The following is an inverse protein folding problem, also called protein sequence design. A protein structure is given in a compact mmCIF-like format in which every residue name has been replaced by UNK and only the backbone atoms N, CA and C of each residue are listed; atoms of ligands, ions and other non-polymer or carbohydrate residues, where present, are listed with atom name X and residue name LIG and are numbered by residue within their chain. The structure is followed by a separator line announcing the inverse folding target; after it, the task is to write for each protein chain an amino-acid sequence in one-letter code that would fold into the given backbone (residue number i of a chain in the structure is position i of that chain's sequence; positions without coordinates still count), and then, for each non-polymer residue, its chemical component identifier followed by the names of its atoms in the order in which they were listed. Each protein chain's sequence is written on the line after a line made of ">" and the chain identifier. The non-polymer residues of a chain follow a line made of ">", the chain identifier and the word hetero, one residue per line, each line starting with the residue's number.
data_IF_331406294658
#
_entry.id   IF_331406294658
#
_cell.length_a   1.000
_cell.length_b   1.000
_cell.length_c   1.000
_cell.angle_alpha   90.00
_cell.angle_beta   90.00
_cell.angle_gamma   90.00
#
_symmetry.space_group_name_H-M   'P 1'
#
loop_
_entity.id
_entity.type
_entity.pdbx_description
1 polymer ?
#
# COMPACT_ATOMS: atom_id res chain seq x y z
N UNK A 1 29.00 -10.14 -6.00
CA UNK A 1 28.53 -8.77 -5.62
C UNK A 1 27.81 -9.37 -4.37
N UNK A 2 27.47 -9.21 -2.67
CA UNK A 2 26.35 -8.73 -2.22
C UNK A 2 24.87 -9.55 -2.94
N UNK A 3 24.51 -10.44 -2.27
CA UNK A 3 22.76 -10.66 -2.57
C UNK A 3 22.07 -9.71 -2.67
N UNK A 4 22.09 -8.74 -0.78
CA UNK A 4 21.36 -7.50 -1.35
C UNK A 4 21.92 -6.35 -2.30
N UNK A 5 23.24 -6.11 -2.67
CA UNK A 5 23.41 -5.46 -3.65
C UNK A 5 22.74 -5.91 -4.99
N UNK A 6 22.59 -6.97 -5.66
CA UNK A 6 21.47 -7.78 -6.47
C UNK A 6 20.46 -6.88 -6.61
N UNK A 7 20.14 -7.69 -5.10
CA UNK A 7 18.22 -6.83 -4.77
C UNK A 7 17.98 -4.81 -4.97
N UNK A 8 18.81 -4.62 -4.44
CA UNK A 8 19.00 -3.44 -4.70
C UNK A 8 19.26 -2.63 -5.68
N UNK A 9 20.11 -3.41 -6.89
CA UNK A 9 20.22 -3.33 -8.34
C UNK A 9 18.77 -3.61 -8.61
N UNK A 10 18.27 -4.41 -8.90
CA UNK A 10 16.75 -4.89 -9.53
C UNK A 10 15.35 -3.83 -9.02
N UNK A 11 15.71 -3.89 -7.36
CA UNK A 11 14.47 -2.63 -7.43
C UNK A 11 14.59 -1.54 -7.78
N UNK A 12 16.24 -0.85 -8.35
CA UNK A 12 16.00 0.35 -8.86
C UNK A 12 15.85 0.39 -10.41
N UNK A 13 16.13 -0.93 -10.93
CA UNK A 13 15.53 -1.45 -12.15
C UNK A 13 14.05 -1.38 -12.66
N UNK A 14 13.64 -1.84 -11.37
CA UNK A 14 12.31 -1.66 -11.60
C UNK A 14 11.60 -0.05 -11.25
N UNK A 15 12.15 1.15 -10.56
CA UNK A 15 11.66 2.19 -9.84
C UNK A 15 11.95 2.82 -11.85
N UNK A 16 13.01 2.75 -12.12
CA UNK A 16 13.20 3.08 -13.74
C UNK A 16 12.19 2.93 -14.71
N UNK A 17 12.09 1.36 -14.75
CA UNK A 17 10.89 1.27 -15.34
C UNK A 17 9.08 1.72 -14.98
N UNK A 18 9.34 1.79 -13.78
CA UNK A 18 8.29 2.52 -13.44
C UNK A 18 7.93 3.99 -13.76
N UNK A 19 9.06 4.70 -13.99
CA UNK A 19 9.02 6.31 -14.44
C UNK A 19 9.00 5.89 -16.01
N UNK A 20 9.22 4.96 -17.09
CA UNK A 20 8.93 4.95 -18.43
C UNK A 20 8.40 4.76 -18.41
N UNK A 21 6.97 3.91 -17.83
CA UNK A 21 5.91 3.42 -17.81
C UNK A 21 5.23 5.30 -17.79
N UNK A 22 5.69 6.27 -16.94
CA UNK A 22 4.56 7.24 -16.60
C UNK A 22 5.16 8.32 -17.49
N UNK A 23 6.16 8.07 -18.46
CA UNK A 23 6.43 9.15 -19.97
C UNK A 23 5.63 8.85 -20.94
N UNK A 24 4.45 10.04 -21.47
CA UNK A 24 4.57 9.92 -22.41
C UNK A 24 4.72 10.48 -23.95
N UNK A 25 4.44 9.78 -25.04
CA UNK A 25 5.51 10.26 -26.15
C UNK A 25 3.85 10.14 -27.51
N UNK A 26 4.48 11.45 -28.16
CA UNK A 26 3.52 12.00 -29.16
C UNK A 26 3.76 10.92 -30.07
N UNK A 27 5.74 10.57 -30.47
CA UNK A 27 6.33 9.82 -31.78
C UNK A 27 5.72 8.33 -31.30
N UNK A 28 5.27 7.56 -30.17
CA UNK A 28 5.08 6.42 -29.66
C UNK A 28 3.46 6.64 -29.65
N UNK A 29 2.44 7.62 -30.15
CA UNK A 29 1.29 7.61 -29.62
C UNK A 29 0.92 6.99 -28.50
N UNK A 30 1.58 7.04 -27.49
CA UNK A 30 1.07 7.07 -25.79
C UNK A 30 0.70 8.50 -25.00
N UNK A 31 -0.58 8.79 -25.16
CA UNK A 31 -1.30 10.05 -25.21
C UNK A 31 -1.55 10.09 -23.18
N UNK A 32 -1.67 8.70 -22.78
CA UNK A 32 -1.91 8.73 -21.20
C UNK A 32 -0.77 7.98 -20.54
N UNK A 33 -0.09 8.32 -19.42
CA UNK A 33 1.03 7.87 -18.28
C UNK A 33 0.32 6.17 -18.50
N UNK A 34 0.98 4.99 -18.45
CA UNK A 34 0.20 3.54 -17.80
C UNK A 34 0.61 3.11 -16.45
N UNK A 35 -0.46 3.55 -15.66
CA UNK A 35 -0.15 3.93 -14.35
C UNK A 35 -0.05 2.34 -13.52
N UNK A 36 -1.19 1.73 -14.06
CA UNK A 36 -1.33 -0.25 -14.09
C UNK A 36 0.58 -0.28 -14.37
N UNK A 37 1.17 -0.24 -15.01
CA UNK A 37 2.79 -0.95 -15.56
C UNK A 37 3.75 -0.26 -14.31
N UNK A 38 3.32 1.04 -14.44
CA UNK A 38 3.84 2.05 -12.93
C UNK A 38 3.89 1.62 -11.97
N UNK A 39 2.90 0.68 -11.37
CA UNK A 39 2.06 0.51 -9.90
C UNK A 39 3.02 -1.24 -9.70
N UNK A 40 2.68 -1.40 -10.51
CA UNK A 40 3.01 -2.85 -10.94
C UNK A 40 5.15 -3.23 -10.63
N UNK A 41 5.42 -2.45 -11.59
CA UNK A 41 6.92 -1.93 -11.07
C UNK A 41 7.22 -1.58 -9.86
N UNK A 42 6.30 -0.66 -9.00
CA UNK A 42 6.86 -0.76 -7.92
C UNK A 42 6.47 -1.04 -7.12
N UNK A 43 5.30 -2.26 -7.22
CA UNK A 43 5.42 -3.12 -6.37
C UNK A 43 6.46 -4.59 -6.01
N UNK A 44 7.14 -4.38 -7.62
CA UNK A 44 8.40 -5.82 -7.81
C UNK A 44 9.06 -4.70 -7.26
N UNK A 45 9.62 -3.66 -7.14
CA UNK A 45 10.52 -3.08 -6.74
C UNK A 45 10.70 -3.04 -4.94
N UNK A 46 8.98 -2.91 -4.13
CA UNK A 46 9.01 -3.00 -2.86
C UNK A 46 9.32 -4.57 -2.24
N UNK A 47 9.12 -5.67 -3.40
CA UNK A 47 9.60 -7.00 -2.61
C UNK A 47 11.16 -7.19 -2.78
N UNK A 48 11.75 -6.35 -3.79
CA UNK A 48 13.11 -6.33 -4.03
C UNK A 48 13.96 -5.36 -2.51
N UNK A 49 13.30 -4.85 -2.16
CA UNK A 49 13.63 -3.57 -1.01
C UNK A 49 13.05 -4.53 0.42
N UNK A 50 12.42 -5.26 0.44
CA UNK A 50 11.61 -5.74 1.96
C UNK A 50 13.12 -7.25 1.52
N UNK A 51 13.19 -7.56 0.51
CA UNK A 51 14.42 -8.37 0.60
C UNK A 51 15.74 -8.25 0.91
N UNK A 52 15.75 -6.76 0.75
CA UNK A 52 17.28 -6.20 0.80
C UNK A 52 17.76 -5.99 2.61
N UNK A 53 16.22 -6.32 3.02
CA UNK A 53 16.20 -5.45 4.54
C UNK A 53 16.16 -4.61 4.81
N UNK A 54 15.19 -3.82 3.71
CA UNK A 54 15.53 -2.19 3.76
C UNK A 54 13.72 -1.52 3.52
N UNK A 55 13.08 -1.94 4.64
CA UNK A 55 11.65 -2.31 5.15
C UNK A 55 10.83 -0.85 4.43
N UNK A 56 12.05 0.48 5.35
CA UNK A 56 11.22 2.08 5.00
C UNK A 56 10.78 1.92 3.16
N UNK A 57 12.08 1.69 2.28
CA UNK A 57 11.93 2.41 1.12
C UNK A 57 11.46 1.20 0.46
N UNK A 58 11.14 -0.15 0.84
CA UNK A 58 9.76 -1.35 0.29
C UNK A 58 8.52 -0.52 0.80
N UNK A 59 8.39 0.04 1.87
CA UNK A 59 6.76 0.72 2.05
C UNK A 59 6.79 2.14 0.99
N UNK A 60 7.76 3.12 1.08
CA UNK A 60 7.60 3.90 0.27
C UNK A 60 7.28 4.05 -1.37
N UNK A 61 7.80 2.76 -1.85
CA UNK A 61 7.48 2.33 -3.23
C UNK A 61 5.92 1.67 -2.97
N UNK A 62 5.82 0.87 -2.45
CA UNK A 62 4.22 0.55 -2.04
C UNK A 62 3.20 1.75 -2.07
N UNK A 63 3.78 3.05 -1.66
CA UNK A 63 2.87 3.99 -1.13
C UNK A 63 2.92 4.99 -2.85
N UNK A 64 3.90 4.89 -3.55
CA UNK A 64 3.89 5.51 -4.95
C UNK A 64 3.19 4.94 -5.65
N UNK A 65 3.40 3.22 -5.69
CA UNK A 65 2.36 2.10 -6.14
C UNK A 65 0.99 2.71 -5.92
N UNK A 66 0.51 2.84 -4.58
CA UNK A 66 -0.76 3.10 -4.35
C UNK A 66 -1.07 4.75 -4.77
N UNK A 67 -0.31 5.29 -4.94
CA UNK A 67 -1.10 6.97 -5.53
C UNK A 67 -1.13 6.16 -7.08
N UNK A 68 -0.27 5.52 -7.97
CA UNK A 68 -0.98 5.56 -9.32
C UNK A 68 -2.06 4.33 -9.24
N UNK A 69 -1.99 3.60 -8.78
CA UNK A 69 -3.39 2.81 -8.52
C UNK A 69 -4.30 3.26 -8.38
N UNK A 70 -4.45 4.83 -7.42
CA UNK A 70 -5.54 5.99 -7.41
C UNK A 70 -5.78 6.51 -8.65
N UNK A 71 -4.72 7.29 -9.32
CA UNK A 71 -4.52 7.56 -10.00
C UNK A 71 -5.22 7.36 -11.60
N UNK A 72 -5.46 6.09 -11.41
CA UNK A 72 -6.29 5.16 -11.97
C UNK A 72 -7.37 4.78 -12.15
N UNK A 73 -8.36 4.96 -10.98
CA UNK A 73 -9.07 4.73 -10.44
C UNK A 73 -9.43 3.23 -9.51
N UNK A 74 -8.54 2.68 -9.45
CA UNK A 74 -8.20 1.28 -8.70
C UNK A 74 -8.37 1.52 -7.75
N UNK A 75 -9.11 1.47 -6.69
CA UNK A 75 -9.14 1.97 -5.62
C UNK A 75 -8.59 0.95 -4.61
N UNK A 76 -9.16 -0.31 -5.00
CA UNK A 76 -9.18 -1.66 -4.43
C UNK A 76 -7.62 -2.13 -4.47
N UNK A 77 -6.97 -1.98 -5.34
CA UNK A 77 -5.26 -1.81 -5.12
C UNK A 77 -4.37 -0.92 -4.93
N UNK A 78 -4.83 0.30 -4.53
CA UNK A 78 -4.39 1.43 -3.88
C UNK A 78 -4.35 0.89 -2.53
N UNK A 79 -5.88 0.34 -1.96
CA UNK A 79 -6.43 0.11 -0.45
C UNK A 79 -5.06 -0.92 -0.23
N UNK A 80 -4.68 -1.97 -0.95
CA UNK A 80 -4.03 -3.00 -0.71
C UNK A 80 -2.42 -2.34 -0.99
N UNK A 81 -2.04 -1.80 -1.87
CA UNK A 81 -0.50 -1.15 -1.56
C UNK A 81 -0.13 -0.56 -0.23
N UNK A 82 -1.34 0.40 0.14
CA UNK A 82 -1.19 0.54 1.69
C UNK A 82 -1.30 0.39 2.51
N UNK A 83 -1.76 -0.72 2.95
CA UNK A 83 -2.05 -1.47 3.57
C UNK A 83 -0.83 -2.42 3.87
N UNK A 84 0.03 -3.01 2.74
CA UNK A 84 1.38 -3.60 2.77
C UNK A 84 2.16 -2.66 3.30
N UNK A 85 2.16 -1.12 3.04
CA UNK A 85 3.72 -0.09 3.40
C UNK A 85 2.81 -0.16 4.65
N UNK A 86 1.73 -0.18 5.00
CA UNK A 86 1.39 0.00 6.77
C UNK A 86 1.72 -1.35 7.49
N UNK A 87 1.79 -2.61 7.12
CA UNK A 87 2.32 -3.64 7.79
C UNK A 87 3.91 -3.70 7.93
N UNK A 88 4.79 -3.26 7.01
CA UNK A 88 6.18 -3.03 7.02
C UNK A 88 6.65 -1.54 7.93
N UNK A 89 5.62 -0.93 7.95
CA UNK A 89 6.12 0.42 9.18
C UNK A 89 6.11 -0.44 10.20
N UNK A 90 5.04 -0.84 10.40
CA UNK A 90 4.82 -1.47 11.61
C UNK A 90 5.50 -2.48 12.03
N UNK A 91 6.23 -3.46 11.37
CA UNK A 91 7.41 -4.36 11.68
C UNK A 91 8.66 -3.52 11.88
N UNK A 92 8.89 -2.35 11.51
CA UNK A 92 9.97 -1.48 12.31
C UNK A 92 9.37 0.07 13.02
N UNK A 93 8.44 -0.89 13.84
CA UNK A 93 7.97 -0.23 14.90
C UNK A 93 7.62 1.46 14.98
N UNK A 94 7.26 1.88 13.34
CA UNK A 94 6.68 2.88 13.41
C UNK A 94 5.32 2.73 13.14
N UNK A 95 4.48 2.79 14.12
CA UNK A 95 2.92 2.54 14.28
C UNK A 95 1.96 3.54 13.98
N UNK A 96 2.69 5.42 14.80
CA UNK A 96 1.54 6.06 13.95
C UNK A 96 1.67 6.35 12.94
N UNK A 97 2.95 5.54 12.10
CA UNK A 97 2.54 5.98 10.46
C UNK A 97 1.64 4.56 9.94
N UNK A 98 2.12 3.44 10.47
CA UNK A 98 1.04 2.61 9.81
C UNK A 98 -0.38 2.53 10.60
N UNK A 99 -0.82 3.66 11.52
CA UNK A 99 -2.56 3.29 11.65
C UNK A 99 -2.90 4.26 10.44
N UNK A 100 -2.11 5.19 10.35
CA UNK A 100 -2.76 6.31 9.57
C UNK A 100 -2.94 5.87 7.98
N UNK A 101 -1.94 4.86 7.08
CA UNK A 101 -2.23 4.05 6.24
C UNK A 101 -3.39 3.35 6.21
N UNK A 102 -3.62 2.07 7.20
CA UNK A 102 -4.79 1.08 7.51
C UNK A 102 -5.72 1.99 7.62
N UNK A 103 -5.97 2.80 8.35
CA UNK A 103 -7.27 3.79 8.29
C UNK A 103 -7.22 4.02 6.49
N UNK A 104 -6.36 4.76 5.82
CA UNK A 104 -6.72 5.17 4.76
C UNK A 104 -6.89 4.12 3.87
N UNK A 105 -6.45 2.81 4.11
CA UNK A 105 -6.91 1.15 2.96
C UNK A 105 -8.51 0.57 3.54
N UNK A 106 -8.75 0.98 4.97
CA UNK A 106 -9.93 0.64 5.65
C UNK A 106 -11.11 1.62 4.18
N UNK A 107 -10.96 2.81 4.12
CA UNK A 107 -11.45 3.44 3.75
C UNK A 107 -11.40 3.36 2.06
N UNK A 108 -10.46 3.43 1.16
CA UNK A 108 -10.11 2.63 0.16
C UNK A 108 -10.96 0.83 -0.19
N UNK A 109 -10.59 0.28 0.40
CA UNK A 109 -11.38 -1.01 0.88
C UNK A 109 -13.21 -1.08 0.31
N UNK A 110 -13.86 0.16 1.69
CA UNK A 110 -15.21 0.31 1.94
C UNK A 110 -15.52 0.88 0.54
N UNK A 111 -14.97 2.26 0.01
CA UNK A 111 -15.33 2.56 -1.59
C UNK A 111 -14.85 1.53 -2.60
N UNK A 112 -13.96 0.87 -2.61
CA UNK A 112 -13.83 -0.33 -4.12
C UNK A 112 -15.03 -1.44 -3.46
N UNK A 113 -16.01 -1.00 -2.51
CA UNK A 113 -17.11 -2.53 -2.05
C UNK A 113 -16.46 -3.41 -1.22
N UNK A 114 -15.43 -3.20 -1.24
CA UNK A 114 -15.20 -4.58 -0.50
C UNK A 114 -15.15 -4.19 0.90
N UNK A 115 -16.04 -4.25 1.52
CA UNK A 115 -16.75 -4.12 3.22
C UNK A 115 -15.79 -5.38 4.17
N UNK A 116 -15.73 -6.39 3.74
CA UNK A 116 -15.32 -7.64 4.01
C UNK A 116 -13.70 -7.55 4.66
N UNK A 117 -12.99 -6.79 3.72
CA UNK A 117 -11.85 -6.84 3.17
C UNK A 117 -11.49 -5.80 4.37
N UNK A 118 -12.38 -4.70 4.10
CA UNK A 118 -12.03 -3.31 5.11
C UNK A 118 -12.20 -3.69 6.83
N UNK A 119 -13.40 -4.63 6.80
CA UNK A 119 -13.32 -5.02 8.59
C UNK A 119 -12.12 -5.71 9.01
N UNK A 120 -11.38 -6.87 7.90
CA UNK A 120 -10.48 -7.38 8.46
C UNK A 120 -9.07 -6.54 8.69
N UNK A 121 -8.91 -5.36 7.38
CA UNK A 121 -8.02 -4.27 7.53
C UNK A 121 -8.43 -3.62 9.27
N UNK A 122 -9.69 -3.53 9.48
CA UNK A 122 -9.47 -2.78 11.16
C UNK A 122 -8.90 -3.73 11.90
N UNK A 123 -9.18 -4.70 11.88
CA UNK A 123 -8.93 -5.38 12.76
C UNK A 123 -6.91 -5.59 12.80
N UNK A 124 -6.29 -5.71 12.12
CA UNK A 124 -5.02 -5.57 11.97
C UNK A 124 -4.50 -4.24 12.68
N UNK A 125 -5.42 -3.07 12.50
CA UNK A 125 -4.94 -1.98 12.53
C UNK A 125 -5.29 -1.53 14.18
N UNK A 126 -6.20 -2.18 14.56
CA UNK A 126 -6.47 -2.12 16.26
C UNK A 126 -5.36 -3.40 16.87
N UNK A 127 -5.20 -3.96 16.01
CA UNK A 127 -3.93 -4.99 16.91
C UNK A 127 -2.26 -4.26 16.79
N UNK A 128 -2.20 -3.56 16.05
CA UNK A 128 -1.09 -2.59 15.84
C UNK A 128 -1.31 -1.65 17.20
N UNK A 129 -2.68 -1.08 17.47
CA UNK A 129 -3.02 -0.35 18.81
C UNK A 129 -2.74 -0.73 19.89
N UNK A 130 -3.28 -1.87 20.22
CA UNK A 130 -3.45 -2.93 21.77
C UNK A 130 -2.69 -2.10 22.54
N UNK A 131 -0.84 -2.30 21.75
CA UNK A 131 -0.07 -2.58 22.99
C UNK A 131 0.44 -0.68 22.98
N UNK A 132 0.15 0.25 22.19
CA UNK A 132 0.58 1.44 22.20
C UNK A 132 -0.64 2.35 22.06
N UNK A 133 -2.00 2.45 22.13
CA UNK A 133 -2.77 3.25 22.38
C UNK A 133 -4.32 2.41 22.04
N UNK A 134 -4.49 1.84 23.27
CA UNK A 134 -5.83 0.81 23.39
C UNK A 134 -7.23 1.69 23.82
N UNK A 135 -7.02 2.93 23.51
CA UNK A 135 -8.38 3.91 23.49
C UNK A 135 -8.35 3.99 21.72
N UNK A 136 -7.46 4.34 20.87
CA UNK A 136 -7.62 4.07 19.44
C UNK A 136 -7.93 3.17 18.93
N UNK A 137 -7.52 2.08 19.90
CA UNK A 137 -7.98 0.58 18.98
C UNK A 137 -9.23 0.54 19.41
N UNK A 138 -9.53 0.68 20.54
CA UNK A 138 -11.06 0.39 20.19
C UNK A 138 -12.36 1.30 19.40
N UNK A 139 -11.51 2.62 19.34
CA UNK A 139 -11.97 3.79 18.49
C UNK A 139 -12.14 3.34 17.20
N UNK A 140 -11.05 2.46 16.32
CA UNK A 140 -10.97 1.78 15.21
C UNK A 140 -11.90 0.49 15.10
N UNK A 141 -11.64 -0.31 16.28
CA UNK A 141 -12.74 -2.02 16.78
C UNK A 141 -14.44 -1.39 16.13
N UNK A 142 -14.51 0.02 16.75
CA UNK A 142 -16.08 0.27 16.65
C UNK A 142 -16.21 0.45 14.76
N UNK A 143 -15.45 0.95 14.09
CA UNK A 143 -15.78 1.18 12.98
C UNK A 143 -15.54 -0.30 11.96
N UNK A 144 -15.32 -1.32 12.63
CA UNK A 144 -15.56 -2.34 12.02
C UNK A 144 -16.86 -2.84 12.38
N UNK A 145 -17.29 -2.78 13.50
CA UNK A 145 -18.70 -3.07 13.70
C UNK A 145 -19.95 -2.46 12.84
N UNK A 146 -19.68 -1.00 12.95
CA UNK A 146 -20.67 -0.54 11.77
C UNK A 146 -20.46 -0.82 10.60
N UNK A 147 -19.17 -1.13 9.94
CA UNK A 147 -18.63 -2.04 8.59
C UNK A 147 -19.70 -3.19 8.55
N UNK A 148 -20.16 -3.84 9.15
CA UNK A 148 -20.85 -5.48 9.52
C UNK A 148 -21.76 -5.69 9.66
N UNK A 149 -22.51 -4.05 9.99
CA UNK A 149 -24.07 -3.76 9.48
C UNK A 149 -24.49 -3.29 8.75
N UNK A 150 -23.43 -2.84 7.72
CA UNK A 150 -23.75 -2.78 6.27
C UNK A 150 -23.87 -3.81 5.21
N UNK A 151 -22.85 -4.53 5.14
CA UNK A 151 -22.99 -5.76 4.46
C UNK A 151 -24.30 -6.90 4.81
N UNK A 152 -24.80 -6.73 5.92
CA UNK A 152 -26.28 -7.46 6.50
C UNK A 152 -27.42 -6.98 5.83
N UNK A 153 -27.34 -5.93 4.97
CA UNK A 153 -28.78 -5.08 4.32
C UNK A 153 -28.63 -5.64 3.11
#
# INVERSE_FOLDING_TARGET
>A
MSANASRLKEASECERKAEDCMKTSMIKLKFKPDYDGAAYSLERAAVCYRNAQEPRKAADSLLKAAQYYQENRNLFHAAKAREGAAMLLRDIKEFSEAVKLFEKAIDGYAESGSLDTAAMTVEKAADVLKNDDPKKALAVSWRRRHLDKSTDR
#
